data_IF_681766129932
#
_entry.id   IF_681766129932
#
_cell.length_a   1.000
_cell.length_b   1.000
_cell.length_c   1.000
_cell.angle_alpha   90.00
_cell.angle_beta   90.00
_cell.angle_gamma   90.00
#
_symmetry.space_group_name_H-M   'P 1'
#
loop_
_entity.id
_entity.type
_entity.pdbx_description
1 polymer ?
#
# COMPACT_ATOMS: atom_id res chain seq x y z
N UNK A 1 -14.94 13.56 -6.29
CA UNK A 1 -14.35 13.49 -4.99
C UNK A 1 -13.93 12.31 -4.44
N UNK A 2 -12.31 11.73 -4.90
CA UNK A 2 -12.13 10.83 -4.12
C UNK A 2 -12.42 10.43 -2.44
N UNK A 3 -12.87 9.33 -1.98
CA UNK A 3 -13.22 9.59 -0.33
C UNK A 3 -11.72 9.54 0.03
N UNK A 4 -10.63 9.76 -0.18
CA UNK A 4 -9.58 10.33 0.39
C UNK A 4 -9.33 11.88 0.58
N UNK A 5 -10.08 12.22 -0.15
CA UNK A 5 -9.86 13.80 -0.55
C UNK A 5 -10.58 14.53 0.37
N UNK A 6 -11.71 13.67 0.90
CA UNK A 6 -12.90 14.18 2.05
C UNK A 6 -12.22 13.98 3.10
N UNK A 7 -11.36 12.61 3.26
CA UNK A 7 -10.72 12.48 5.04
C UNK A 7 -9.44 13.54 5.03
N UNK A 8 -8.30 13.91 4.19
CA UNK A 8 -7.78 14.47 3.90
C UNK A 8 -8.48 15.82 4.40
N UNK A 9 -8.83 16.18 3.91
CA UNK A 9 -9.69 17.80 4.14
C UNK A 9 -9.88 17.77 5.41
N UNK A 10 -10.79 16.53 5.93
CA UNK A 10 -11.43 16.68 7.60
C UNK A 10 -10.02 16.50 8.28
N UNK A 11 -8.44 16.19 8.32
CA UNK A 11 -8.04 15.68 8.90
C UNK A 11 -6.70 16.98 8.70
N UNK A 12 -6.78 17.63 8.14
CA UNK A 12 -5.61 19.07 8.25
C UNK A 12 -5.91 19.57 9.36
N UNK A 13 -7.35 20.23 9.36
CA UNK A 13 -6.91 21.26 10.71
C UNK A 13 -6.41 20.47 12.02
N UNK A 14 -6.94 19.29 12.25
CA UNK A 14 -6.19 18.75 13.22
C UNK A 14 -4.79 18.57 13.78
N UNK A 15 -4.14 18.50 12.02
CA UNK A 15 -2.89 18.54 12.08
C UNK A 15 -2.12 19.78 12.10
N UNK A 16 -2.68 20.87 11.46
CA UNK A 16 -2.71 21.93 12.02
C UNK A 16 -2.38 22.82 13.44
N UNK A 17 -2.88 21.89 14.44
CA UNK A 17 -2.66 22.20 15.54
C UNK A 17 -1.18 21.70 16.30
N UNK A 18 -0.29 20.67 15.66
CA UNK A 18 0.90 19.99 15.64
C UNK A 18 2.14 20.98 15.33
N UNK A 19 3.06 21.40 15.84
CA UNK A 19 4.41 21.62 15.12
C UNK A 19 4.96 20.37 13.69
N UNK A 20 5.37 21.18 12.89
CA UNK A 20 5.94 20.39 11.47
C UNK A 20 6.60 19.10 12.30
N UNK A 21 7.60 19.09 13.17
CA UNK A 21 8.33 18.31 13.52
C UNK A 21 7.04 17.26 14.44
N UNK A 22 6.21 17.36 15.06
CA UNK A 22 4.77 16.57 15.74
C UNK A 22 4.26 15.96 14.25
N UNK A 23 3.78 16.75 13.78
CA UNK A 23 3.41 16.42 12.53
C UNK A 23 3.89 15.16 11.81
N UNK A 24 5.14 15.53 11.29
CA UNK A 24 5.97 14.96 10.42
C UNK A 24 6.18 13.22 11.17
N UNK A 25 6.20 13.58 12.49
CA UNK A 25 6.24 11.94 13.67
C UNK A 25 4.54 11.36 13.54
N UNK A 26 3.58 12.06 13.89
CA UNK A 26 2.29 11.86 13.88
C UNK A 26 1.94 10.77 12.18
N UNK A 27 2.40 11.75 11.24
CA UNK A 27 2.32 10.78 9.87
C UNK A 27 2.83 9.87 9.64
N UNK A 28 4.51 9.68 10.68
CA UNK A 28 5.17 8.66 10.33
C UNK A 28 4.48 7.64 10.86
N UNK A 29 3.99 7.53 12.18
CA UNK A 29 3.44 6.88 12.83
C UNK A 29 2.38 5.87 12.16
N UNK A 30 1.53 6.87 11.53
CA UNK A 30 -0.09 6.35 10.98
C UNK A 30 0.23 5.84 9.51
N UNK A 31 1.55 5.80 8.75
CA UNK A 31 1.98 5.47 7.45
C UNK A 31 2.77 4.02 7.88
N UNK A 32 3.54 3.98 9.39
CA UNK A 32 3.85 2.66 9.38
C UNK A 32 2.94 1.58 10.00
N UNK A 33 1.48 2.53 10.15
CA UNK A 33 0.34 1.22 10.38
C UNK A 33 -0.37 0.66 9.57
N UNK A 34 -0.44 1.96 8.23
CA UNK A 34 -0.83 1.58 6.94
C UNK A 34 -0.20 0.51 6.45
N UNK A 35 1.58 0.42 6.43
CA UNK A 35 2.00 -0.44 5.64
C UNK A 35 1.88 -1.71 6.15
N UNK A 36 1.87 -1.96 7.43
CA UNK A 36 0.93 -3.24 8.30
C UNK A 36 -0.09 -4.00 7.89
N UNK A 37 -1.35 -3.31 7.73
CA UNK A 37 -2.59 -3.46 7.29
C UNK A 37 -2.15 -3.94 5.99
N UNK A 38 -1.36 -3.43 5.01
CA UNK A 38 -1.34 -3.45 3.76
C UNK A 38 -0.58 -4.89 3.56
N UNK A 39 1.01 -5.09 4.20
CA UNK A 39 1.53 -6.59 4.16
C UNK A 39 0.77 -7.59 4.60
N UNK A 40 -0.30 -7.46 5.52
CA UNK A 40 -0.92 -8.14 6.35
C UNK A 40 -2.03 -9.20 4.96
N UNK A 41 -2.82 -7.81 4.10
CA UNK A 41 -3.45 -8.05 2.82
C UNK A 41 -2.78 -8.75 2.05
N UNK A 42 -1.23 -7.95 1.54
CA UNK A 42 -0.61 -9.18 0.51
C UNK A 42 -0.30 -10.34 0.91
N UNK A 43 -0.09 -10.71 2.40
CA UNK A 43 -0.16 -12.04 3.16
C UNK A 43 -1.33 -12.84 3.04
N UNK A 44 -2.08 -12.52 2.85
CA UNK A 44 -3.21 -13.42 2.54
C UNK A 44 -3.83 -13.16 1.43
N UNK A 45 -3.10 -12.92 0.11
CA UNK A 45 -3.48 -12.78 -0.95
C UNK A 45 -4.74 -11.88 -1.53
N UNK A 46 -5.17 -10.72 -1.07
CA UNK A 46 -6.17 -10.01 -0.83
C UNK A 46 -5.87 -8.70 -1.52
N UNK A 47 -6.62 -8.05 -2.44
CA UNK A 47 -6.62 -6.67 -2.91
C UNK A 47 -6.85 -5.41 -1.59
N UNK A 48 -6.94 -4.37 -1.35
CA UNK A 48 -7.22 -3.58 -0.51
C UNK A 48 -8.74 -3.64 -0.17
N UNK A 49 -9.59 -3.48 -1.55
CA UNK A 49 -11.43 -4.24 -1.28
C UNK A 49 -11.30 -5.63 -0.88
N UNK A 50 -10.71 -6.49 -0.07
CA UNK A 50 -10.71 -7.60 0.58
C UNK A 50 -10.63 -8.82 -0.87
N UNK A 51 -11.28 -8.74 -1.58
CA UNK A 51 -11.39 -9.68 -3.09
C UNK A 51 -9.63 -10.32 -3.26
N UNK A 52 -10.01 -11.50 -3.07
CA UNK A 52 -8.71 -12.46 -3.51
C UNK A 52 -7.69 -12.13 -4.71
N UNK A 53 -6.60 -12.12 -5.07
CA UNK A 53 -5.91 -11.70 -5.93
C UNK A 53 -6.71 -12.88 -7.33
N UNK A 54 -6.18 -12.25 -8.27
CA UNK A 54 -6.44 -13.13 -9.40
C UNK A 54 -5.62 -14.29 -9.49
N UNK A 55 -5.33 -15.22 -9.98
CA UNK A 55 -5.00 -16.79 -9.57
C UNK A 55 -3.81 -16.46 -10.71
N UNK A 56 -2.46 -17.44 -10.50
CA UNK A 56 -1.94 -17.45 -11.89
C UNK A 56 -2.36 -18.43 -12.85
N UNK A 57 -1.83 -18.34 -14.07
CA UNK A 57 -1.96 -19.07 -14.99
C UNK A 57 -2.05 -20.45 -14.94
N UNK A 58 -0.62 -20.51 -14.81
CA UNK A 58 0.06 -21.84 -14.86
C UNK A 58 -0.01 -22.27 -13.46
N UNK A 59 -1.32 -23.68 -12.88
CA UNK A 59 -1.17 -23.99 -11.52
C UNK A 59 -0.06 -24.76 -11.17
N UNK A 60 0.88 -25.15 -10.84
CA UNK A 60 1.84 -26.11 -10.35
C UNK A 60 1.50 -26.82 -8.73
N UNK A 61 1.48 -27.84 -8.83
CA UNK A 61 0.86 -28.82 -7.73
C UNK A 61 0.89 -28.44 -6.19
N UNK A 62 2.04 -27.49 -6.32
CA UNK A 62 2.23 -26.35 -4.86
C UNK A 62 2.55 -24.87 -5.09
N UNK A 63 1.08 -24.22 -5.49
CA UNK A 63 1.45 -23.06 -5.54
C UNK A 63 2.01 -22.15 -4.63
N UNK A 64 2.92 -21.43 -4.99
CA UNK A 64 3.88 -20.48 -3.76
C UNK A 64 2.74 -19.13 -3.81
N UNK A 65 2.57 -18.89 -2.69
CA UNK A 65 1.63 -17.17 -2.20
C UNK A 65 2.93 -16.12 -3.19
N UNK A 66 1.77 -15.38 -4.21
CA UNK A 66 2.79 -14.15 -5.10
C UNK A 66 2.83 -13.45 -3.52
N UNK A 67 4.08 -12.41 -4.13
CA UNK A 67 4.51 -11.01 -3.63
C UNK A 67 5.15 -11.52 -1.98
N UNK A 68 5.49 -12.86 -1.51
CA UNK A 68 6.04 -13.36 -0.28
C UNK A 68 6.93 -12.63 0.07
N UNK A 69 7.98 -12.00 -0.90
CA UNK A 69 8.93 -11.66 -0.36
C UNK A 69 8.69 -9.29 -0.09
N UNK A 70 8.14 -9.28 -1.08
CA UNK A 70 7.05 -7.73 -0.80
C UNK A 70 6.92 -7.04 0.06
N UNK A 71 6.19 -8.42 0.78
CA UNK A 71 5.77 -7.94 2.33
C UNK A 71 6.75 -7.78 3.27
N UNK A 72 8.05 -7.84 2.96
CA UNK A 72 8.95 -8.07 3.94
C UNK A 72 8.93 -6.04 4.25
N UNK A 73 9.28 -5.70 5.22
CA UNK A 73 9.34 -4.17 5.37
C UNK A 73 10.28 -3.43 4.52
N UNK A 74 11.65 -4.43 4.35
CA UNK A 74 12.55 -3.56 3.25
C UNK A 74 11.82 -3.29 1.90
N UNK A 75 11.40 -3.81 1.65
CA UNK A 75 10.65 -3.11 0.21
C UNK A 75 9.13 -2.05 0.27
N UNK A 76 8.69 -2.27 1.34
CA UNK A 76 7.84 -1.33 1.33
C UNK A 76 8.28 0.11 2.27
N UNK A 77 8.86 1.42 1.76
CA UNK A 77 9.49 2.14 2.31
C UNK A 77 8.69 3.23 3.18
N UNK A 78 8.41 3.53 4.29
CA UNK A 78 7.66 4.77 4.25
C UNK A 78 8.74 6.10 4.52
N UNK A 79 8.22 7.35 3.86
CA UNK A 79 8.57 8.13 3.56
C UNK A 79 7.36 9.48 4.30
N UNK A 80 8.14 10.59 5.03
CA UNK A 80 6.91 11.50 6.04
C UNK A 80 7.56 12.40 5.94
N UNK A 81 7.13 13.75 5.63
CA UNK A 81 7.14 14.89 5.65
C UNK A 81 6.23 15.94 6.23
N UNK A 82 6.31 16.97 7.01
CA UNK A 82 4.83 17.78 7.85
C UNK A 82 3.94 17.34 7.02
N UNK A 83 3.47 17.91 5.67
CA UNK A 83 2.58 17.77 5.21
C UNK A 83 1.97 16.77 4.74
N UNK A 84 2.96 15.38 4.72
CA UNK A 84 2.28 14.09 3.77
C UNK A 84 2.92 13.17 4.23
N UNK A 85 2.52 11.79 3.95
CA UNK A 85 3.34 10.69 4.59
C UNK A 85 2.72 9.30 3.32
N UNK A 86 4.24 8.59 2.38
CA UNK A 86 3.94 8.09 1.73
C UNK A 86 4.58 6.40 2.18
N UNK A 87 3.53 5.73 1.38
CA UNK A 87 4.46 4.54 1.10
C UNK A 87 4.71 4.02 -0.30
N UNK A 88 6.26 3.65 -0.56
CA UNK A 88 6.64 2.93 -1.80
C UNK A 88 6.84 1.75 -1.66
N UNK A 89 6.78 1.42 -2.76
CA UNK A 89 7.50 -0.27 -3.02
C UNK A 89 8.46 0.19 -3.90
N UNK A 90 10.50 -0.11 -3.17
CA UNK A 90 11.34 0.57 -4.06
C UNK A 90 12.40 -0.33 -4.64
N UNK A 91 12.85 -0.39 -5.74
CA UNK A 91 13.78 -0.86 -6.57
C UNK A 91 13.08 -1.56 -7.46
N UNK A 92 13.64 -2.95 -7.86
CA UNK A 92 13.41 -4.44 -8.62
C UNK A 92 12.16 -4.37 -8.33
N UNK A 93 12.00 -4.84 -7.18
CA UNK A 93 10.54 -4.79 -6.27
C UNK A 93 9.50 -4.14 -6.90
N UNK A 94 9.66 -2.75 -6.43
CA UNK A 94 9.07 -1.63 -7.49
C UNK A 94 8.56 -1.82 -8.52
N UNK A 95 8.90 -1.57 -9.44
CA UNK A 95 8.84 -2.23 -11.15
C UNK A 95 7.87 -3.54 -11.08
N UNK A 96 8.48 -4.68 -10.38
CA UNK A 96 7.36 -5.86 -10.41
C UNK A 96 6.02 -5.11 -10.11
N UNK A 97 6.19 -5.12 -8.56
CA UNK A 97 4.74 -4.39 -8.26
C UNK A 97 4.20 -3.38 -9.03
N UNK A 98 4.76 -2.28 -9.83
CA UNK A 98 3.60 -1.83 -10.35
C UNK A 98 2.82 -2.38 -11.47
N UNK A 99 3.84 -3.34 -12.27
CA UNK A 99 3.22 -3.91 -12.93
C UNK A 99 2.01 -4.55 -12.64
N UNK A 100 2.16 -5.28 -11.72
CA UNK A 100 0.80 -6.48 -11.14
C UNK A 100 -0.18 -5.01 -10.32
N UNK A 101 0.65 -4.44 -9.88
CA UNK A 101 -0.60 -3.39 -9.22
C UNK A 101 -1.64 -3.18 -10.01
N UNK A 102 -0.84 -2.03 -11.58
CA UNK A 102 -2.14 -1.75 -12.58
C UNK A 102 -2.15 -2.67 -13.67
N UNK A 103 -1.76 -3.58 -13.87
CA UNK A 103 -2.14 -5.11 -14.51
C UNK A 103 -1.60 -4.49 -16.37
N UNK A 104 -0.16 -4.01 -15.95
CA UNK A 104 0.89 -3.90 -17.29
C UNK A 104 1.25 -5.03 -17.63
N UNK A 105 2.12 -4.26 -19.24
CA UNK A 105 2.68 -5.47 -19.88
C UNK A 105 4.00 -5.61 -19.34
N UNK A 106 4.52 -6.74 -19.00
CA UNK A 106 5.93 -7.55 -19.00
C UNK A 106 6.48 -8.61 -19.33
N UNK A 107 7.65 -8.53 -19.69
CA UNK A 107 8.51 -9.80 -20.73
C UNK A 107 8.34 -10.94 -19.10
N UNK A 108 7.97 -11.91 -19.42
CA UNK A 108 7.79 -13.30 -18.38
C UNK A 108 9.51 -13.82 -18.34
N UNK A 109 10.38 -13.29 -19.33
CA UNK A 109 11.93 -13.58 -19.28
C UNK A 109 12.63 -12.71 -19.15
N UNK A 110 13.98 -13.17 -19.00
CA UNK A 110 14.80 -12.03 -19.53
C UNK A 110 14.80 -11.24 -20.81
N UNK A 111 15.41 -10.04 -20.65
CA UNK A 111 15.33 -9.30 -22.38
C UNK A 111 15.83 -9.71 -23.38
N UNK A 112 15.90 -9.59 -24.33
CA UNK A 112 14.36 -9.76 -25.21
C UNK A 112 14.00 -10.79 -24.80
N UNK A 113 12.18 -11.74 -24.70
CA UNK A 113 11.97 -12.38 -24.32
C UNK A 113 10.43 -12.53 -24.72
N UNK A 114 9.23 -13.22 -24.01
CA UNK A 114 8.10 -13.28 -24.57
C UNK A 114 7.98 -12.51 -23.57
N UNK A 115 6.48 -11.48 -23.72
CA UNK A 115 5.74 -10.40 -22.86
C UNK A 115 4.38 -11.29 -22.49
N UNK A 116 3.59 -10.53 -21.73
CA UNK A 116 2.43 -10.96 -21.42
C UNK A 116 1.81 -9.75 -20.75
N UNK A 117 0.60 -9.41 -20.80
CA UNK A 117 -0.90 -8.62 -19.98
C UNK A 117 -0.55 -9.33 -18.60
N UNK A 118 -0.30 -8.93 -17.07
CA UNK A 118 -0.65 -9.46 -16.17
C UNK A 118 -1.92 -8.69 -16.08
N UNK A 119 -2.45 -9.48 -14.80
CA UNK A 119 -3.73 -9.02 -14.85
C UNK A 119 -3.73 -8.19 -13.32
N UNK A 120 -4.18 -6.92 -13.01
CA UNK A 120 -4.45 -6.46 -12.05
C UNK A 120 -4.61 -6.78 -10.71
N UNK A 121 -3.62 -6.54 -9.57
CA UNK A 121 -3.42 -7.34 -8.32
C UNK A 121 -3.14 -5.93 -7.44
N UNK A 122 -4.24 -5.22 -7.11
CA UNK A 122 -3.75 -3.94 -6.28
C UNK A 122 -3.05 -4.20 -5.14
N UNK A 123 -2.04 -3.81 -4.87
CA UNK A 123 -0.81 -4.19 -3.80
C UNK A 123 -1.08 -3.38 -2.72
N UNK A 124 -1.31 -2.10 -3.10
CA UNK A 124 -1.30 -0.80 -2.11
C UNK A 124 -2.51 -0.07 -2.40
N UNK A 125 -2.78 0.44 -0.92
CA UNK A 125 -4.64 0.94 -1.23
C UNK A 125 -5.00 1.10 0.15
N UNK A 126 -5.85 1.58 0.11
CA UNK A 126 -6.85 2.18 0.88
C UNK A 126 -8.61 0.69 1.35
N UNK A 127 -8.88 -0.08 2.62
CA UNK A 127 -9.99 -0.17 2.43
C UNK A 127 -10.92 0.56 3.15
N UNK A 128 -12.09 0.31 3.24
CA UNK A 128 -13.40 0.80 4.21
C UNK A 128 -12.50 0.88 5.79
N UNK A 129 -12.43 -0.05 5.57
CA UNK A 129 -11.50 -0.18 6.98
C UNK A 129 -10.41 0.02 7.33
N UNK A 130 -9.35 0.64 6.32
CA UNK A 130 -8.53 1.74 6.58
C UNK A 130 -9.25 3.28 6.86
N UNK A 131 -9.94 3.84 5.88
CA UNK A 131 -10.72 4.65 6.63
C UNK A 131 -11.08 4.81 7.69
N UNK A 132 -11.46 4.26 8.35
CA UNK A 132 -12.02 3.90 9.56
C UNK A 132 -10.93 4.23 10.22
N UNK A 133 -10.14 3.26 10.76
CA UNK A 133 -8.92 3.20 10.48
C UNK A 133 -7.93 4.52 10.90
N UNK A 134 -7.62 5.19 9.86
CA UNK A 134 -7.46 6.20 10.20
C UNK A 134 -8.49 7.28 10.40
N UNK A 135 -9.36 7.14 10.69
CA UNK A 135 -10.43 8.72 11.60
C UNK A 135 -10.19 8.09 12.83
N UNK A 136 -10.01 6.93 13.53
CA UNK A 136 -9.66 6.09 14.59
C UNK A 136 -8.28 6.65 15.12
N UNK A 137 -7.67 6.63 14.46
CA UNK A 137 -5.91 6.59 15.06
C UNK A 137 -5.78 8.67 15.00
N UNK A 138 -6.87 9.07 14.28
CA UNK A 138 -6.24 10.70 14.02
C UNK A 138 -7.13 10.78 16.00
N UNK A 139 -8.48 10.25 15.79
CA UNK A 139 -9.10 10.74 17.35
C UNK A 139 -8.58 10.68 18.37
N UNK A 140 -7.58 9.20 18.53
CA UNK A 140 -7.08 8.03 19.28
C UNK A 140 -5.36 9.07 19.95
N UNK A 141 -4.96 9.61 18.97
CA UNK A 141 -3.69 9.96 19.17
C UNK A 141 -3.28 11.67 19.27
N UNK A 142 -4.91 12.32 18.67
CA UNK A 142 -4.49 14.12 18.53
C UNK A 142 -5.06 14.56 19.55
N UNK A 143 -5.85 13.45 20.50
CA UNK A 143 -6.83 14.33 21.76
C UNK A 143 -7.24 15.32 21.28
N UNK A 144 -8.95 14.73 21.00
CA UNK A 144 -9.64 16.02 20.93
C UNK A 144 -10.26 16.11 22.48
#
# INVERSE_FOLDING_TARGET
>A
MSNYDSLATWADPLLHKLTPQQRRQFLKRLAIALRRRNQQRIAKQQTPNGSPFAPRKNKTTRPRAMFAKLKQARHIKVRSASTSATLEIIGRAGRIAAVHHFGLTDYVEEQPGPSTKYPARPLLGFSSEDETFINDFFLTNLKL
#
